data_IF_254346462850
#
_entry.id   IF_254346462850
#
_cell.length_a   1.000
_cell.length_b   1.000
_cell.length_c   1.000
_cell.angle_alpha   90.00
_cell.angle_beta   90.00
_cell.angle_gamma   90.00
#
_symmetry.space_group_name_H-M   'P 1'
#
loop_
_entity.id
_entity.type
_entity.pdbx_description
1 polymer ?
#
# COMPACT_ATOMS: atom_id res chain seq x y z
N UNK A 1 54.54 2.20 -16.76
CA UNK A 1 53.68 1.99 -17.40
C UNK A 1 52.26 1.59 -16.59
N UNK A 2 50.84 2.36 -16.08
CA UNK A 2 51.10 3.16 -17.52
C UNK A 2 49.31 3.36 -16.54
N UNK A 3 48.78 4.46 -16.22
CA UNK A 3 47.35 5.49 -16.29
C UNK A 3 46.34 4.49 -16.84
N UNK A 4 45.19 4.52 -15.87
CA UNK A 4 44.11 4.68 -16.99
C UNK A 4 42.99 4.43 -15.45
N UNK A 5 42.50 6.04 -15.66
CA UNK A 5 41.48 6.48 -14.62
C UNK A 5 40.38 6.47 -16.26
N UNK A 6 39.59 5.85 -16.07
CA UNK A 6 38.48 6.50 -17.26
C UNK A 6 36.88 6.31 -15.90
N UNK A 7 36.62 7.36 -15.79
CA UNK A 7 35.19 7.85 -15.20
C UNK A 7 34.46 8.26 -16.55
N UNK A 8 32.80 7.83 -16.93
CA UNK A 8 32.45 8.57 -18.01
C UNK A 8 31.68 9.97 -16.96
N UNK A 9 31.63 10.38 -17.81
CA UNK A 9 30.79 11.94 -17.54
C UNK A 9 29.38 12.62 -17.56
N UNK A 10 29.24 13.03 -16.52
CA UNK A 10 27.77 13.69 -16.29
C UNK A 10 27.44 14.82 -17.57
N UNK A 11 27.00 14.36 -17.99
CA UNK A 11 25.96 15.64 -19.32
C UNK A 11 24.98 16.21 -18.74
N UNK A 12 25.26 17.34 -18.53
CA UNK A 12 24.21 18.78 -17.79
C UNK A 12 23.85 19.03 -19.02
N UNK A 13 22.31 19.08 -19.01
CA UNK A 13 21.93 20.06 -20.34
C UNK A 13 20.71 21.04 -19.52
N UNK A 14 21.28 22.63 -19.59
CA UNK A 14 20.88 23.53 -19.49
C UNK A 14 20.03 24.15 -20.71
N UNK A 15 18.84 24.52 -20.63
CA UNK A 15 18.08 25.42 -21.10
C UNK A 15 16.28 25.82 -20.68
N UNK A 16 16.29 26.73 -20.12
CA UNK A 16 15.86 28.22 -19.73
C UNK A 16 14.64 28.13 -20.86
N UNK A 17 12.99 28.86 -19.92
CA UNK A 17 12.68 29.54 -21.15
C UNK A 17 11.37 29.55 -19.77
N UNK A 18 11.01 30.46 -19.23
CA UNK A 18 11.10 32.10 -19.91
C UNK A 18 10.36 32.72 -18.65
N UNK A 19 10.68 33.83 -17.94
CA UNK A 19 9.99 34.62 -16.81
C UNK A 19 9.16 35.88 -17.75
N UNK A 20 7.50 36.33 -16.93
CA UNK A 20 7.28 37.71 -16.49
C UNK A 20 6.77 38.43 -17.84
N UNK A 21 5.68 38.84 -17.75
CA UNK A 21 4.71 40.15 -18.13
C UNK A 21 3.42 40.44 -18.44
N UNK A 22 2.12 40.15 -18.32
CA UNK A 22 1.59 41.44 -18.38
C UNK A 22 1.20 42.30 -19.38
N UNK A 23 0.03 42.24 -19.79
CA UNK A 23 -1.24 42.79 -19.40
C UNK A 23 -2.46 42.56 -19.76
N UNK A 24 -3.61 42.46 -19.58
CA UNK A 24 -5.07 42.72 -20.30
C UNK A 24 -6.26 43.72 -19.50
N UNK A 25 -6.94 44.26 -19.65
CA UNK A 25 -7.44 45.62 -19.22
C UNK A 25 -8.40 45.48 -18.14
N UNK A 26 -8.80 46.17 -17.03
CA UNK A 26 -10.19 46.66 -16.78
C UNK A 26 -11.13 46.32 -17.28
N UNK A 27 -11.97 45.83 -16.95
CA UNK A 27 -13.89 46.06 -16.78
C UNK A 27 -14.60 45.61 -15.44
N UNK A 28 -14.91 46.12 -15.26
CA UNK A 28 -16.34 46.99 -14.16
C UNK A 28 -17.52 46.11 -14.48
N UNK A 29 -18.14 45.51 -13.30
CA UNK A 29 -19.61 45.64 -13.23
C UNK A 29 -19.52 44.84 -11.86
N UNK A 30 -20.16 45.13 -10.48
CA UNK A 30 -20.66 44.75 -9.55
C UNK A 30 -22.22 44.12 -9.75
N UNK A 31 -22.33 42.79 -9.95
CA UNK A 31 -23.80 42.40 -9.85
C UNK A 31 -23.79 41.60 -8.70
N UNK A 32 -25.23 41.19 -7.97
CA UNK A 32 -25.85 41.32 -6.75
C UNK A 32 -25.51 39.91 -6.36
N UNK A 33 -24.91 39.48 -4.53
CA UNK A 33 -24.20 38.41 -3.79
C UNK A 33 -25.87 37.84 -4.41
N UNK A 34 -26.54 36.52 -5.50
CA UNK A 34 -26.94 35.25 -5.16
C UNK A 34 -26.38 33.99 -4.75
N UNK A 35 -25.99 34.25 -2.98
CA UNK A 35 -25.07 32.78 -3.00
C UNK A 35 -26.27 32.21 -3.09
N UNK A 36 -26.09 30.99 -3.81
CA UNK A 36 -26.86 29.83 -3.67
C UNK A 36 -26.58 28.94 -2.29
N UNK A 37 -27.69 28.69 -1.21
CA UNK A 37 -27.32 27.91 -0.05
C UNK A 37 -26.77 26.74 -0.39
N UNK A 38 -25.05 26.60 0.08
CA UNK A 38 -24.34 25.65 -0.01
C UNK A 38 -25.24 24.88 0.99
N UNK A 39 -25.44 23.63 0.01
CA UNK A 39 -25.78 22.62 1.17
C UNK A 39 -24.91 22.37 2.07
N UNK A 40 -25.01 22.19 3.49
CA UNK A 40 -23.89 22.06 4.43
C UNK A 40 -23.24 20.46 4.35
N UNK A 41 -22.06 20.14 3.59
CA UNK A 41 -20.84 19.66 3.35
C UNK A 41 -20.81 18.79 4.38
N UNK A 42 -21.30 17.74 4.61
CA UNK A 42 -20.58 17.03 6.15
C UNK A 42 -19.32 17.02 5.98
N UNK A 43 -18.99 18.12 7.26
CA UNK A 43 -17.28 18.38 7.27
C UNK A 43 -17.07 16.82 7.37
N UNK A 44 -16.16 16.61 6.14
CA UNK A 44 -14.91 15.38 5.97
C UNK A 44 -14.24 16.10 7.16
N UNK A 45 -14.14 15.10 8.61
CA UNK A 45 -13.92 15.04 9.47
C UNK A 45 -12.27 14.73 8.73
N UNK A 46 -11.45 15.34 8.65
CA UNK A 46 -9.92 15.12 7.92
C UNK A 46 -8.96 14.56 9.25
N UNK A 47 -9.41 12.81 9.76
CA UNK A 47 -8.99 12.12 10.61
C UNK A 47 -6.83 12.69 10.46
N UNK A 48 -6.55 13.22 11.22
CA UNK A 48 -5.34 13.16 11.27
C UNK A 48 -4.59 12.28 11.68
N UNK A 49 -3.62 12.09 10.63
CA UNK A 49 -2.57 10.55 11.17
C UNK A 49 -1.89 10.28 12.33
N UNK A 50 -2.43 10.02 13.56
CA UNK A 50 -2.78 10.18 14.88
C UNK A 50 -0.60 9.67 15.25
N UNK A 51 -0.38 8.70 14.09
CA UNK A 51 0.86 8.60 14.33
C UNK A 51 2.21 8.53 12.97
N UNK A 52 2.84 8.91 13.11
CA UNK A 52 4.26 8.73 12.01
C UNK A 52 4.78 7.60 12.05
N UNK A 53 5.15 7.27 13.31
CA UNK A 53 6.14 5.72 12.44
C UNK A 53 6.03 4.70 13.57
N UNK A 54 4.80 4.61 14.10
CA UNK A 54 4.23 3.52 14.89
C UNK A 54 3.24 2.29 14.62
N UNK A 55 2.27 3.43 14.22
CA UNK A 55 0.75 2.49 13.33
C UNK A 55 0.46 1.59 14.56
N UNK A 56 -0.18 0.31 14.30
CA UNK A 56 -0.70 -0.50 15.04
C UNK A 56 -0.40 -1.25 16.02
N UNK A 57 1.29 -1.00 16.30
CA UNK A 57 1.80 -1.24 17.65
C UNK A 57 1.95 0.31 18.07
N UNK A 58 1.46 0.91 18.08
CA UNK A 58 1.06 2.26 18.91
C UNK A 58 -0.04 1.69 20.76
N UNK A 59 0.05 0.44 20.43
CA UNK A 59 -0.44 0.41 21.52
C UNK A 59 0.55 -0.22 22.47
N UNK A 60 1.66 -0.78 22.26
CA UNK A 60 2.38 -1.13 23.49
C UNK A 60 3.01 0.12 24.28
N UNK A 61 2.76 1.15 23.36
CA UNK A 61 3.79 2.43 24.35
C UNK A 61 5.42 2.27 23.92
N UNK A 62 5.80 2.77 25.48
CA UNK A 62 7.15 2.83 25.73
C UNK A 62 7.81 1.11 25.55
N UNK A 63 7.13 -0.12 25.75
CA UNK A 63 7.71 -0.74 26.79
C UNK A 63 8.73 -1.49 25.80
N UNK A 64 8.38 -1.90 24.84
CA UNK A 64 9.53 -3.18 24.44
C UNK A 64 10.81 -3.07 23.44
N UNK A 65 10.76 -1.39 23.56
CA UNK A 65 11.86 -1.02 22.39
C UNK A 65 11.77 -1.14 20.53
N UNK A 66 12.40 -0.36 20.14
CA UNK A 66 11.92 0.04 19.22
C UNK A 66 12.48 -1.42 17.81
N UNK A 67 13.52 -2.30 18.08
CA UNK A 67 13.50 -3.32 17.00
C UNK A 67 12.19 -4.44 17.02
N UNK A 68 12.03 -4.52 18.01
CA UNK A 68 10.86 -5.87 18.26
C UNK A 68 9.33 -5.01 17.55
N UNK A 69 8.81 -3.92 17.88
CA UNK A 69 7.74 -3.50 17.57
C UNK A 69 7.90 -3.03 16.13
N UNK A 70 9.30 -2.93 15.40
CA UNK A 70 9.45 -2.93 13.92
C UNK A 70 8.74 -4.21 13.25
N UNK A 71 9.25 -5.04 13.78
CA UNK A 71 8.88 -6.73 13.56
C UNK A 71 7.85 -7.23 13.45
N UNK A 72 7.21 -6.82 14.92
CA UNK A 72 5.55 -6.97 14.96
C UNK A 72 4.58 -6.33 14.12
N UNK A 73 5.09 -5.15 13.95
CA UNK A 73 4.30 -4.30 12.90
C UNK A 73 4.33 -5.10 11.70
N UNK A 74 5.18 -6.01 11.19
CA UNK A 74 5.10 -6.03 10.01
C UNK A 74 4.15 -7.52 10.32
N UNK A 75 4.38 -8.21 10.83
CA UNK A 75 3.52 -9.43 11.23
C UNK A 75 1.97 -8.59 11.81
N UNK A 76 1.62 -8.28 12.79
CA UNK A 76 0.16 -7.41 12.52
C UNK A 76 -0.13 -7.05 11.08
N UNK A 77 0.37 -6.10 10.92
CA UNK A 77 -0.25 -5.60 9.42
C UNK A 77 -0.40 -6.69 8.24
N UNK A 78 0.13 -7.64 8.25
CA UNK A 78 -0.34 -8.98 7.13
C UNK A 78 -1.45 -9.49 7.93
N UNK A 79 -1.63 -9.72 9.19
CA UNK A 79 -2.14 -10.70 10.29
C UNK A 79 -3.70 -9.67 9.90
N UNK A 80 -3.88 -8.90 10.28
CA UNK A 80 -5.34 -7.54 9.99
C UNK A 80 -5.69 -7.33 8.48
N UNK A 81 -4.51 -7.63 7.44
CA UNK A 81 -5.09 -7.07 6.31
C UNK A 81 -5.97 -8.46 5.69
N UNK A 82 -6.90 -7.91 4.53
CA UNK A 82 -8.15 -8.49 4.07
C UNK A 82 -6.97 -9.37 2.97
N UNK A 83 -7.42 -10.50 2.39
CA UNK A 83 -6.54 -10.99 1.16
C UNK A 83 -7.53 -11.50 0.21
N UNK A 84 -6.86 -11.27 -1.17
CA UNK A 84 -7.81 -12.14 -2.13
C UNK A 84 -8.25 -13.56 -1.96
N UNK A 85 -9.27 -14.11 -2.27
CA UNK A 85 -10.27 -14.71 -2.59
C UNK A 85 -9.61 -15.65 -3.44
N UNK A 86 -9.23 -16.66 -3.83
CA UNK A 86 -8.64 -17.47 -5.68
C UNK A 86 -10.16 -17.86 -5.54
N UNK A 87 -11.25 -17.68 -4.94
CA UNK A 87 -12.97 -18.41 -5.10
C UNK A 87 -13.74 -17.74 -5.90
N UNK A 88 -13.40 -16.30 -5.11
CA UNK A 88 -14.75 -15.26 -5.42
C UNK A 88 -13.95 -14.21 -5.86
N UNK A 89 -13.06 -14.15 -6.40
CA UNK A 89 -12.05 -13.03 -6.62
C UNK A 89 -11.93 -11.65 -5.88
N UNK A 90 -12.48 -11.93 -4.69
CA UNK A 90 -12.79 -10.41 -3.83
C UNK A 90 -12.16 -10.50 -2.51
N UNK A 91 -11.54 -9.39 -2.04
CA UNK A 91 -10.82 -9.17 -0.89
C UNK A 91 -11.65 -9.13 0.37
N UNK A 92 -11.94 -10.62 0.70
CA UNK A 92 -13.15 -10.56 1.93
C UNK A 92 -12.17 -11.51 3.09
N UNK A 93 -10.93 -12.61 2.59
CA UNK A 93 -10.27 -13.55 3.12
C UNK A 93 -10.04 -13.08 4.78
N UNK A 94 -10.48 -13.37 5.89
CA UNK A 94 -9.53 -12.80 7.22
C UNK A 94 -9.24 -14.25 7.85
N UNK A 95 -8.14 -13.75 8.81
CA UNK A 95 -7.50 -14.79 9.68
C UNK A 95 -8.92 -14.97 10.84
N UNK A 96 -9.04 -16.96 10.69
CA UNK A 96 -10.01 -16.47 12.39
C UNK A 96 -9.24 -17.56 13.54
N UNK A 97 -7.74 -18.17 13.09
CA UNK A 97 -7.19 -18.82 13.96
C UNK A 97 -5.88 -18.67 13.47
N UNK A 98 -4.59 -19.13 14.19
CA UNK A 98 -3.34 -19.47 13.46
C UNK A 98 -3.65 -20.47 12.32
N UNK A 99 -3.10 -20.09 11.51
CA UNK A 99 -3.15 -21.15 9.99
C UNK A 99 -4.76 -21.05 9.60
N UNK A 100 -5.56 -21.19 10.13
CA UNK A 100 -7.11 -20.75 9.59
C UNK A 100 -7.69 -19.54 8.98
N UNK A 101 -7.98 -19.31 7.62
CA UNK A 101 -8.24 -18.13 7.18
C UNK A 101 -9.78 -18.65 6.86
N UNK A 102 -10.61 -17.64 6.62
CA UNK A 102 -11.95 -17.40 6.80
C UNK A 102 -12.48 -16.36 5.53
N UNK A 103 -13.05 -16.73 4.46
CA UNK A 103 -13.72 -15.74 3.39
C UNK A 103 -14.83 -15.45 3.99
N UNK A 104 -15.48 -13.87 4.49
CA UNK A 104 -16.56 -13.83 5.02
C UNK A 104 -17.95 -14.34 3.38
N UNK A 105 -17.64 -13.87 2.07
CA UNK A 105 -18.65 -13.60 0.83
C UNK A 105 -18.83 -15.26 0.56
N UNK A 106 -17.82 -15.93 0.35
CA UNK A 106 -17.75 -17.44 0.32
C UNK A 106 -17.84 -18.45 1.06
N UNK A 107 -17.84 -18.10 2.52
CA UNK A 107 -17.54 -18.84 3.23
C UNK A 107 -16.78 -20.23 3.46
N UNK A 108 -15.48 -20.53 2.45
CA UNK A 108 -14.78 -21.40 2.04
C UNK A 108 -13.76 -21.07 3.18
N UNK A 109 -13.36 -22.06 3.70
CA UNK A 109 -12.01 -22.09 4.94
C UNK A 109 -10.85 -22.26 4.44
N UNK A 110 -10.00 -21.78 4.24
CA UNK A 110 -8.37 -22.05 3.47
C UNK A 110 -7.44 -22.10 4.80
N UNK A 111 -6.61 -23.41 5.20
CA UNK A 111 -5.27 -23.56 5.30
C UNK A 111 -4.05 -22.72 5.22
N UNK A 112 -3.95 -22.27 5.63
CA UNK A 112 -2.60 -21.19 5.21
C UNK A 112 -1.65 -21.00 6.10
N UNK A 113 -0.53 -19.79 5.95
CA UNK A 113 0.61 -18.97 6.97
C UNK A 113 -0.25 -18.88 7.95
N UNK A 114 0.66 -18.72 9.11
CA UNK A 114 0.44 -18.02 10.26
C UNK A 114 -0.26 -16.62 10.49
N UNK A 115 0.67 -15.96 9.48
CA UNK A 115 0.13 -14.13 9.23
C UNK A 115 0.16 -14.26 8.40
N UNK A 116 0.35 -14.60 7.04
CA UNK A 116 0.28 -14.59 5.75
C UNK A 116 -0.39 -15.69 4.97
N UNK A 117 -1.53 -15.41 4.58
CA UNK A 117 -2.36 -16.02 3.71
C UNK A 117 -1.80 -17.37 2.56
N UNK A 118 -0.72 -17.06 2.13
CA UNK A 118 -0.10 -17.80 1.08
C UNK A 118 1.68 -17.26 1.70
N UNK A 119 2.26 -18.14 2.08
CA UNK A 119 3.90 -18.41 2.36
C UNK A 119 4.77 -18.96 1.09
N UNK A 120 5.98 -17.90 1.12
CA UNK A 120 6.72 -18.68 -0.23
C UNK A 120 7.30 -19.97 -0.41
N UNK A 121 7.19 -20.79 0.42
CA UNK A 121 7.87 -22.06 0.12
C UNK A 121 6.05 -22.74 -0.06
N UNK A 122 4.94 -22.47 0.50
CA UNK A 122 3.57 -22.57 -0.05
C UNK A 122 3.44 -22.35 -1.43
N UNK A 123 4.04 -21.40 -2.08
CA UNK A 123 3.75 -21.04 -3.58
C UNK A 123 4.64 -22.26 -4.49
N UNK A 124 6.18 -21.78 -3.75
CA UNK A 124 6.76 -23.04 -4.77
C UNK A 124 6.39 -24.31 -4.73
N UNK A 125 5.36 -24.78 -3.55
CA UNK A 125 5.08 -26.32 -3.56
C UNK A 125 4.59 -26.81 -4.60
N UNK A 126 3.44 -25.80 -4.40
CA UNK A 126 2.50 -25.43 -5.27
C UNK A 126 2.74 -26.03 -6.96
N UNK A 127 3.82 -25.01 -7.58
CA UNK A 127 3.77 -25.07 -8.89
C UNK A 127 4.95 -25.97 -8.86
N UNK A 128 5.59 -27.04 -8.45
CA UNK A 128 6.52 -27.63 -8.15
C UNK A 128 5.89 -29.24 -8.28
N UNK A 129 4.84 -29.31 -7.57
CA UNK A 129 4.05 -30.47 -7.51
C UNK A 129 3.35 -30.34 -8.91
N UNK A 130 2.50 -29.64 -9.44
CA UNK A 130 2.00 -29.15 -10.29
C UNK A 130 3.01 -29.75 -12.03
N UNK A 131 4.13 -29.16 -11.28
CA UNK A 131 4.98 -29.75 -12.99
C UNK A 131 5.56 -31.02 -13.01
N UNK A 132 5.48 -31.61 -12.15
CA UNK A 132 5.89 -33.44 -11.48
C UNK A 132 4.40 -34.02 -11.79
N UNK A 133 3.25 -33.46 -11.82
CA UNK A 133 2.09 -34.36 -12.13
C UNK A 133 2.21 -34.48 -13.61
N UNK A 134 2.36 -32.79 -14.25
CA UNK A 134 2.36 -32.78 -15.59
C UNK A 134 3.25 -33.65 -16.42
N UNK A 135 4.45 -34.14 -15.69
CA UNK A 135 5.69 -34.59 -16.35
C UNK A 135 5.34 -37.03 -16.57
N UNK A 136 4.38 -36.57 -15.20
CA UNK A 136 4.03 -38.35 -14.80
C UNK A 136 2.92 -38.79 -16.16
N UNK A 137 2.02 -37.43 -16.30
CA UNK A 137 0.81 -38.12 -16.80
C UNK A 137 1.22 -37.79 -18.09
N UNK A 138 2.29 -37.42 -19.01
CA UNK A 138 2.76 -37.37 -20.35
C UNK A 138 3.65 -38.64 -20.60
#
# INVERSE_FOLDING_TARGET
>A
MGFKKILPKTLAVSKALSLSHRHCSTRSAGAPSLVPARPSLPRSVNMTKRTKKAGIVGKYGTRYGASLRKQIKKMEVSQHSKYFCEFCGKFAVKRKAVGIWNCKDCGKVKAGGAYTLNTAAAVTVRSTIRRLREATES
#
